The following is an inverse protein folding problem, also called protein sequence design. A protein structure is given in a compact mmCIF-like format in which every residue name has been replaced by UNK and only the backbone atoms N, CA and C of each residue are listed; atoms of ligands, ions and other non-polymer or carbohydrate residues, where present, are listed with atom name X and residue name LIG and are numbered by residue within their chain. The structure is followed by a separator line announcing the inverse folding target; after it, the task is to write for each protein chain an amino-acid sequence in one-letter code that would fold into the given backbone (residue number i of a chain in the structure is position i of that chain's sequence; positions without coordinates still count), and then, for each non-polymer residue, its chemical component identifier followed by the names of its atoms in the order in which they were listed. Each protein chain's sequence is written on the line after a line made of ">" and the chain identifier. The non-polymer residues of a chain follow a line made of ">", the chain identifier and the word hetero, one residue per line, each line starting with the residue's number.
data_IF_055659106249
#
_entry.id   IF_055659106249
#
_cell.length_a   1.000
_cell.length_b   1.000
_cell.length_c   1.000
_cell.angle_alpha   90.00
_cell.angle_beta   90.00
_cell.angle_gamma   90.00
#
_symmetry.space_group_name_H-M   'P 1'
#
loop_
_entity.id
_entity.type
_entity.pdbx_description
1 polymer ?
#
# COMPACT_ATOMS: atom_id res chain seq x y z
N UNK A 1 -9.88 -8.53 -33.82
CA UNK A 1 -10.34 -8.41 -32.17
C UNK A 1 -10.18 -6.67 -31.64
N UNK A 2 -10.96 -6.31 -31.67
CA UNK A 2 -11.23 -4.29 -31.45
C UNK A 2 -10.87 -4.66 -29.86
N UNK A 3 -9.59 -3.75 -29.87
CA UNK A 3 -9.08 -3.40 -28.76
C UNK A 3 -10.26 -2.74 -27.45
N UNK A 4 -10.72 -3.58 -26.76
CA UNK A 4 -11.74 -3.11 -25.63
C UNK A 4 -10.96 -1.62 -24.53
N UNK A 5 -10.96 0.01 -25.36
CA UNK A 5 -10.58 0.69 -24.31
C UNK A 5 -11.83 1.07 -23.31
N UNK A 6 -11.49 1.02 -22.05
CA UNK A 6 -12.16 1.88 -21.16
C UNK A 6 -12.25 2.96 -21.53
N UNK A 7 -11.79 3.97 -22.38
CA UNK A 7 -12.53 5.40 -22.41
C UNK A 7 -12.85 5.26 -24.29
N UNK A 8 -13.61 6.25 -24.31
CA UNK A 8 -13.48 6.07 -25.74
C UNK A 8 -13.11 7.71 -26.57
N UNK A 9 -12.50 8.26 -25.51
CA UNK A 9 -11.92 9.46 -26.45
C UNK A 9 -10.50 9.67 -25.99
N UNK A 10 -9.74 10.48 -26.63
CA UNK A 10 -8.16 10.58 -26.24
C UNK A 10 -7.87 12.14 -26.72
N UNK A 11 -7.09 12.60 -25.78
CA UNK A 11 -6.54 14.35 -25.69
C UNK A 11 -4.84 14.00 -25.95
N UNK A 12 -4.45 14.06 -27.40
CA UNK A 12 -3.10 14.44 -27.49
C UNK A 12 -2.36 15.93 -27.47
N UNK A 13 -1.60 16.24 -26.36
CA UNK A 13 -1.08 17.25 -26.86
C UNK A 13 0.65 17.07 -26.75
N UNK A 14 1.68 18.09 -27.30
CA UNK A 14 3.14 18.06 -27.67
C UNK A 14 3.31 18.50 -26.25
N UNK A 15 4.81 17.81 -25.77
CA UNK A 15 5.70 19.01 -24.77
C UNK A 15 6.97 18.80 -25.06
N UNK A 16 7.75 19.97 -24.65
CA UNK A 16 9.25 19.54 -24.59
C UNK A 16 9.70 18.93 -23.33
N UNK A 17 10.88 18.51 -23.51
CA UNK A 17 11.80 17.58 -22.65
C UNK A 17 11.63 17.84 -21.29
N UNK A 18 11.73 19.46 -20.81
CA UNK A 18 11.83 20.03 -19.63
C UNK A 18 10.00 20.24 -19.46
N UNK A 19 9.36 19.95 -19.71
CA UNK A 19 8.16 20.19 -19.67
C UNK A 19 7.14 18.58 -19.22
N UNK A 20 7.82 17.40 -19.61
CA UNK A 20 7.74 15.82 -19.78
C UNK A 20 8.48 15.69 -18.25
N UNK A 21 9.88 16.20 -18.28
CA UNK A 21 9.96 15.93 -16.76
C UNK A 21 9.45 16.43 -15.45
N UNK A 22 9.27 17.68 -15.80
CA UNK A 22 8.14 18.50 -14.77
C UNK A 22 7.16 17.66 -14.52
N UNK A 23 6.55 17.02 -15.59
CA UNK A 23 4.83 16.20 -15.38
C UNK A 23 5.28 14.94 -14.79
N UNK A 24 6.83 14.77 -15.17
CA UNK A 24 7.46 13.24 -14.61
C UNK A 24 7.49 13.32 -12.81
N UNK A 25 7.96 14.24 -12.59
CA UNK A 25 8.23 14.73 -10.97
C UNK A 25 6.88 14.89 -10.20
N UNK A 26 6.26 15.76 -11.03
CA UNK A 26 4.95 15.90 -9.87
C UNK A 26 3.89 14.94 -10.17
N UNK A 27 4.07 13.82 -11.04
CA UNK A 27 3.10 12.58 -11.01
C UNK A 27 4.08 11.67 -10.08
N UNK A 28 5.46 11.49 -10.05
CA UNK A 28 5.76 10.78 -9.07
C UNK A 28 5.59 11.13 -7.95
N UNK A 29 5.65 12.61 -7.29
CA UNK A 29 5.33 12.60 -6.06
C UNK A 29 4.11 12.69 -5.35
N UNK A 30 2.90 12.57 -6.39
CA UNK A 30 1.63 12.00 -6.50
C UNK A 30 1.39 10.58 -6.73
N UNK A 31 2.33 9.86 -6.69
CA UNK A 31 2.32 8.34 -6.89
C UNK A 31 0.91 8.05 -8.20
N UNK A 32 0.85 9.00 -9.16
CA UNK A 32 0.01 9.10 -10.55
C UNK A 32 1.15 8.73 -11.79
N UNK A 33 0.49 7.69 -12.49
CA UNK A 33 1.22 8.11 -14.12
C UNK A 33 0.81 9.09 -14.26
N UNK A 34 2.20 10.03 -15.57
CA UNK A 34 2.25 11.33 -16.43
C UNK A 34 0.20 11.75 -16.85
N UNK A 35 -0.23 10.65 -17.47
CA UNK A 35 -1.55 10.62 -18.05
C UNK A 35 -2.92 10.82 -17.05
N UNK A 36 -2.55 9.92 -15.91
CA UNK A 36 -3.37 10.25 -14.70
C UNK A 36 -3.23 11.46 -13.75
N UNK A 37 -2.35 12.42 -13.68
CA UNK A 37 -2.12 13.24 -13.28
C UNK A 37 -2.43 14.67 -13.76
N UNK A 38 -2.31 14.74 -15.23
CA UNK A 38 -3.07 15.55 -15.82
C UNK A 38 -4.55 15.49 -16.02
N UNK A 39 -4.40 14.04 -16.17
CA UNK A 39 -6.24 13.93 -16.21
C UNK A 39 -7.25 14.65 -14.93
N UNK A 40 -6.31 14.29 -14.18
CA UNK A 40 -6.93 14.94 -12.24
C UNK A 40 -6.52 16.43 -12.20
N UNK A 41 -5.79 16.83 -12.58
CA UNK A 41 -5.16 18.27 -12.82
C UNK A 41 -6.16 18.70 -13.46
N UNK A 42 -6.64 18.54 -14.67
CA UNK A 42 -7.33 19.04 -15.72
C UNK A 42 -8.97 18.82 -14.91
N UNK A 43 -9.34 18.05 -14.52
CA UNK A 43 -10.61 17.87 -13.96
C UNK A 43 -10.42 18.32 -12.42
N UNK A 44 -9.64 19.56 -11.98
CA UNK A 44 -9.64 20.09 -10.87
C UNK A 44 -9.44 19.70 -9.55
N UNK A 45 -8.93 18.67 -9.53
CA UNK A 45 -8.51 17.65 -8.28
C UNK A 45 -7.67 18.60 -7.51
N UNK A 46 -7.39 18.48 -6.30
CA UNK A 46 -6.70 19.03 -5.48
C UNK A 46 -5.49 18.01 -5.38
N UNK A 47 -4.50 17.96 -6.31
CA UNK A 47 -3.43 16.36 -6.01
C UNK A 47 -2.53 17.04 -5.26
N UNK A 48 -2.62 16.25 -4.22
CA UNK A 48 -1.97 16.82 -2.71
C UNK A 48 -0.83 15.61 -2.86
N UNK A 49 0.32 15.97 -2.25
CA UNK A 49 1.26 15.03 -1.82
C UNK A 49 0.54 13.96 -0.81
N UNK A 50 1.01 12.52 -1.12
CA UNK A 50 0.77 11.48 0.11
C UNK A 50 1.79 11.68 1.15
N UNK A 51 0.95 11.98 2.51
CA UNK A 51 1.73 12.08 3.32
C UNK A 51 2.63 11.00 3.66
N UNK A 52 3.06 9.79 3.22
CA UNK A 52 3.78 8.76 3.41
C UNK A 52 4.27 8.60 1.91
N UNK A 53 5.51 9.19 1.67
CA UNK A 53 6.17 8.71 0.51
C UNK A 53 6.21 7.43 -0.05
N UNK A 54 6.70 6.96 -1.28
CA UNK A 54 6.77 5.75 -1.80
C UNK A 54 7.39 4.33 -1.09
N UNK A 55 8.42 5.17 -0.72
CA UNK A 55 9.40 4.17 0.06
C UNK A 55 8.81 3.77 1.47
N UNK A 56 8.64 4.78 2.07
CA UNK A 56 7.34 4.28 3.43
C UNK A 56 6.28 3.69 3.47
N UNK A 57 5.61 3.99 2.45
CA UNK A 57 4.57 2.76 2.00
C UNK A 57 4.94 1.79 1.32
N UNK A 58 5.77 1.12 0.93
CA UNK A 58 6.39 -0.09 1.13
C UNK A 58 6.97 -1.31 2.27
N UNK A 59 7.63 0.02 3.09
CA UNK A 59 7.69 -0.77 4.12
C UNK A 59 6.99 -1.17 5.00
N UNK A 60 5.47 -0.17 5.28
CA UNK A 60 4.03 -0.37 5.96
C UNK A 60 3.33 -1.80 5.09
N UNK A 61 3.58 -1.70 3.61
CA UNK A 61 2.88 -3.21 3.46
C UNK A 61 3.63 -3.80 4.00
N UNK A 62 5.19 -4.03 3.80
CA UNK A 62 6.01 -5.18 4.09
C UNK A 62 5.52 -5.57 5.40
N UNK A 63 5.61 -4.58 6.76
CA UNK A 63 5.43 -5.06 7.65
C UNK A 63 3.91 -5.62 8.25
N UNK A 64 2.82 -4.81 6.92
CA UNK A 64 1.32 -5.77 7.08
C UNK A 64 1.78 -7.40 6.82
N UNK A 65 2.31 -7.33 5.56
CA UNK A 65 2.38 -8.87 5.38
C UNK A 65 3.14 -9.55 6.13
N UNK A 66 4.11 -9.40 7.29
CA UNK A 66 4.58 -10.14 8.14
C UNK A 66 3.39 -10.42 9.59
N UNK A 67 2.67 -9.27 9.58
CA UNK A 67 1.63 -9.44 10.59
C UNK A 67 0.43 -10.53 10.30
N UNK A 68 0.16 -9.92 8.94
CA UNK A 68 -1.05 -11.00 8.18
C UNK A 68 -0.34 -12.67 8.25
N UNK A 69 0.87 -12.84 7.68
CA UNK A 69 1.63 -14.14 7.76
C UNK A 69 0.95 -14.74 9.59
N UNK A 70 2.02 -13.64 10.23
CA UNK A 70 1.29 -14.47 11.92
C UNK A 70 -0.09 -14.82 12.35
N UNK A 71 -0.87 -14.03 11.72
CA UNK A 71 -2.16 -14.09 11.92
C UNK A 71 -2.50 -15.21 11.31
N UNK A 72 -2.33 -15.50 9.92
CA UNK A 72 -2.51 -16.58 8.96
C UNK A 72 -2.14 -18.10 9.63
N UNK A 73 -0.81 -17.88 10.36
CA UNK A 73 -0.59 -18.94 10.82
C UNK A 73 -1.05 -19.33 12.14
N UNK A 74 -1.53 -18.55 13.33
CA UNK A 74 -2.26 -18.54 13.92
C UNK A 74 -3.82 -18.93 13.78
N UNK A 75 -4.64 -18.72 13.13
CA UNK A 75 -5.55 -19.64 12.33
C UNK A 75 -5.75 -20.63 11.74
N UNK A 76 -4.33 -21.11 11.07
CA UNK A 76 -4.24 -22.43 10.56
C UNK A 76 -4.06 -23.07 11.49
N UNK A 77 -3.17 -22.78 12.76
CA UNK A 77 -3.12 -23.42 13.98
C UNK A 77 -4.08 -23.89 14.84
N UNK A 78 -4.87 -23.37 15.32
CA UNK A 78 -6.62 -23.33 15.37
C UNK A 78 -7.18 -24.12 14.80
N UNK A 79 -7.26 -23.54 13.58
CA UNK A 79 -7.95 -24.39 12.61
C UNK A 79 -7.63 -25.92 12.76
N UNK A 80 -6.71 -26.58 13.18
CA UNK A 80 -6.24 -27.82 12.21
C UNK A 80 -6.35 -28.57 14.15
N UNK A 81 -7.17 -28.34 15.13
CA UNK A 81 -6.93 -28.95 16.49
C UNK A 81 -8.36 -28.62 17.10
N UNK A 82 -8.78 -29.99 17.68
CA UNK A 82 -9.96 -30.00 18.78
C UNK A 82 -9.66 -29.94 20.51
N UNK A 83 -8.43 -29.84 20.79
CA UNK A 83 -7.18 -29.75 21.97
C UNK A 83 -6.08 -28.95 21.97
N UNK A 84 -6.00 -28.21 22.69
CA UNK A 84 -4.97 -27.66 22.91
C UNK A 84 -3.89 -27.79 24.10
N UNK A 85 -2.86 -27.75 24.01
CA UNK A 85 -1.87 -28.07 25.61
C UNK A 85 -1.16 -26.45 25.96
N UNK A 86 -0.87 -26.55 27.31
CA UNK A 86 -0.59 -25.61 27.79
C UNK A 86 0.41 -24.89 27.13
N UNK A 87 1.87 -25.97 26.89
CA UNK A 87 2.92 -24.92 26.24
C UNK A 87 2.42 -24.37 24.96
N UNK A 88 1.29 -24.66 24.16
CA UNK A 88 1.36 -24.24 23.06
C UNK A 88 0.00 -23.03 23.26
N UNK A 89 -0.90 -23.09 24.33
CA UNK A 89 -1.17 -21.51 24.64
C UNK A 89 -0.26 -20.81 25.28
N UNK A 90 1.21 -21.01 25.26
CA UNK A 90 2.11 -20.11 26.08
C UNK A 90 2.81 -19.56 24.67
N UNK A 91 2.74 -20.32 23.84
CA UNK A 91 3.46 -19.87 22.09
C UNK A 91 2.30 -18.73 21.73
N UNK A 92 1.27 -19.46 21.95
CA UNK A 92 0.18 -18.18 20.91
C UNK A 92 -0.06 -17.21 21.61
N UNK A 93 0.04 -17.07 22.98
CA UNK A 93 0.44 -15.87 23.86
C UNK A 93 1.36 -14.80 23.91
N UNK A 94 2.71 -15.32 23.43
CA UNK A 94 3.80 -14.77 23.09
C UNK A 94 3.25 -14.13 21.41
N UNK A 95 2.92 -15.00 20.52
CA UNK A 95 2.92 -14.72 19.31
C UNK A 95 1.97 -13.68 18.96
N UNK A 96 0.92 -13.20 19.85
CA UNK A 96 -0.35 -11.91 20.20
C UNK A 96 0.37 -11.56 20.76
N UNK A 97 1.38 -10.91 21.55
CA UNK A 97 2.30 -10.02 22.48
C UNK A 97 3.32 -9.84 21.62
N UNK A 98 3.84 -10.07 20.26
CA UNK A 98 4.36 -10.09 19.55
C UNK A 98 4.11 -8.92 17.84
N UNK A 99 2.78 -9.67 18.04
CA UNK A 99 1.72 -8.75 16.75
C UNK A 99 1.59 -7.41 17.51
N UNK A 100 0.92 -7.44 18.60
CA UNK A 100 0.60 -6.21 19.84
C UNK A 100 1.34 -5.03 19.78
N UNK A 101 3.21 -6.11 19.61
CA UNK A 101 4.02 -4.90 20.05
C UNK A 101 4.64 -4.14 18.88
N UNK A 102 4.32 -4.74 17.35
CA UNK A 102 4.61 -4.08 16.63
C UNK A 102 3.60 -3.70 15.58
N UNK A 103 2.99 -3.74 15.82
CA UNK A 103 1.18 -2.62 15.61
C UNK A 103 1.33 -1.70 16.03
N UNK A 104 1.85 -1.27 17.60
CA UNK A 104 2.08 -0.38 18.51
C UNK A 104 2.67 0.77 17.90
N UNK A 105 4.04 0.06 17.21
CA UNK A 105 5.76 0.40 16.87
C UNK A 105 5.43 1.16 15.23
N UNK A 106 4.41 0.41 14.73
CA UNK A 106 4.56 1.07 12.75
C UNK A 106 3.11 2.25 13.38
N UNK A 107 2.36 2.20 14.36
CA UNK A 107 1.32 3.11 14.57
C UNK A 107 2.25 4.72 14.63
N UNK A 108 3.01 4.80 16.42
CA UNK A 108 4.15 5.54 16.50
C UNK A 108 4.61 6.14 14.98
N UNK A 109 5.40 5.10 14.25
CA UNK A 109 5.85 5.89 13.14
C UNK A 109 4.79 6.59 12.28
N UNK A 110 3.64 6.53 12.58
CA UNK A 110 2.95 7.36 11.23
C UNK A 110 2.06 8.04 12.13
N UNK A 111 2.25 8.46 13.44
CA UNK A 111 1.70 9.39 14.28
C UNK A 111 2.75 10.75 13.93
#
# INVERSE_FOLDING_TARGET
>A
MSEKRSEPKQIKFRVTEDEFERLTLMADNVGMSVPAFVKAKAQGMRVRQPKIDRQGALEIARELRKVGTNVNQIARWCNKRTQVSQEELKRLHVNLEEIRKRLEQAWQQLS
#
